data_IF_289247370103
#
_entry.id   IF_289247370103
#
_cell.length_a   1.000
_cell.length_b   1.000
_cell.length_c   1.000
_cell.angle_alpha   90.00
_cell.angle_beta   90.00
_cell.angle_gamma   90.00
#
_symmetry.space_group_name_H-M   'P 1'
#
loop_
_entity.id
_entity.type
_entity.pdbx_description
1 polymer ?
#
# COMPACT_ATOMS: atom_id res chain seq x y z
N UNK A 1 -19.15 -31.03 6.84
CA UNK A 1 -20.39 -31.16 7.25
C UNK A 1 -20.65 -29.21 7.51
N UNK A 2 -19.77 -28.69 7.29
CA UNK A 2 -19.84 -27.13 7.49
C UNK A 2 -20.33 -26.56 5.99
N UNK A 3 -19.71 -26.83 5.22
CA UNK A 3 -20.36 -26.79 3.15
C UNK A 3 -21.69 -26.21 3.68
N UNK A 4 -22.43 -27.76 3.43
CA UNK A 4 -23.81 -27.84 3.68
C UNK A 4 -24.54 -27.29 4.11
N UNK A 5 -24.29 -26.72 5.07
CA UNK A 5 -24.93 -25.27 5.80
C UNK A 5 -25.40 -24.14 5.46
N UNK A 6 -23.97 -23.73 4.77
CA UNK A 6 -24.00 -22.95 4.06
C UNK A 6 -24.76 -22.53 2.92
N UNK A 7 -25.00 -23.22 1.69
CA UNK A 7 -25.40 -23.33 1.08
C UNK A 7 -27.33 -23.01 0.96
N UNK A 8 -27.35 -23.81 2.20
CA UNK A 8 -28.89 -23.75 2.74
C UNK A 8 -29.49 -22.64 3.31
N UNK A 9 -28.65 -21.93 4.12
CA UNK A 9 -28.58 -20.49 4.74
C UNK A 9 -28.54 -19.47 2.94
N UNK A 10 -27.73 -19.46 2.68
CA UNK A 10 -27.47 -18.67 1.43
C UNK A 10 -28.96 -18.81 0.24
N UNK A 11 -29.46 -19.49 0.61
CA UNK A 11 -31.22 -20.16 -0.20
C UNK A 11 -32.24 -19.64 0.73
N UNK A 12 -32.85 -19.47 1.84
CA UNK A 12 -33.02 -18.60 2.77
C UNK A 12 -33.07 -17.31 2.94
N UNK A 13 -31.95 -16.80 2.49
CA UNK A 13 -31.76 -15.55 2.59
C UNK A 13 -32.17 -14.38 1.38
N UNK A 14 -32.87 -13.61 1.73
CA UNK A 14 -33.55 -12.23 0.89
C UNK A 14 -32.55 -12.19 -0.37
N UNK A 15 -32.83 -12.15 -1.63
CA UNK A 15 -31.86 -11.63 -2.66
C UNK A 15 -31.04 -10.66 -2.57
N UNK A 16 -31.06 -9.39 -1.55
CA UNK A 16 -30.93 -8.13 -1.25
C UNK A 16 -29.50 -8.18 -0.07
N UNK A 17 -29.35 -9.57 0.65
CA UNK A 17 -28.57 -9.55 1.46
C UNK A 17 -27.41 -11.01 0.85
N UNK A 18 -28.12 -12.00 -0.09
CA UNK A 18 -27.27 -12.69 -1.18
C UNK A 18 -26.20 -11.67 -1.64
N UNK A 19 -26.44 -10.76 -2.31
CA UNK A 19 -25.59 -9.60 -2.93
C UNK A 19 -24.78 -9.03 -1.85
N UNK A 20 -24.59 -8.96 -0.95
CA UNK A 20 -23.78 -8.55 0.14
C UNK A 20 -23.35 -9.41 0.76
N UNK A 21 -23.57 -10.78 0.63
CA UNK A 21 -22.30 -11.61 0.87
C UNK A 21 -21.66 -11.97 -0.24
N UNK A 22 -22.35 -12.10 -1.43
CA UNK A 22 -21.49 -12.28 -2.44
C UNK A 22 -19.80 -11.20 -2.09
N UNK A 23 -20.75 -9.86 -2.40
CA UNK A 23 -19.31 -9.01 -2.24
C UNK A 23 -18.41 -8.88 -0.68
N UNK A 24 -18.78 -9.81 0.46
CA UNK A 24 -17.59 -10.10 1.19
C UNK A 24 -17.13 -10.99 1.09
N UNK A 25 -17.86 -12.05 0.74
CA UNK A 25 -17.22 -13.49 -0.29
C UNK A 25 -15.89 -12.73 -1.12
N UNK A 26 -15.63 -11.84 -1.76
CA UNK A 26 -14.97 -11.13 -2.77
C UNK A 26 -13.97 -10.46 -2.17
N UNK A 27 -14.20 -9.70 -0.95
CA UNK A 27 -13.84 -8.69 -0.41
C UNK A 27 -13.08 -10.01 0.72
N UNK A 28 -13.12 -10.59 1.09
CA UNK A 28 -12.23 -11.92 1.60
C UNK A 28 -11.00 -12.32 1.04
N UNK A 29 -11.49 -12.90 -0.16
CA UNK A 29 -10.51 -13.34 -1.05
C UNK A 29 -9.37 -11.83 -1.83
N UNK A 30 -10.19 -10.58 -1.90
CA UNK A 30 -9.30 -9.52 -2.41
C UNK A 30 -7.87 -9.34 -1.26
N UNK A 31 -8.80 -9.86 0.25
CA UNK A 31 -7.99 -8.73 1.49
C UNK A 31 -6.85 -10.02 1.86
N UNK A 32 -7.13 -11.47 1.87
CA UNK A 32 -6.46 -12.70 2.14
C UNK A 32 -5.49 -13.34 0.92
N UNK A 33 -6.21 -13.51 -0.14
CA UNK A 33 -5.31 -13.95 -1.38
C UNK A 33 -4.44 -13.19 -2.09
N UNK A 34 -4.48 -11.44 -1.62
CA UNK A 34 -3.32 -10.79 -2.11
C UNK A 34 -2.01 -11.28 -1.48
N UNK A 35 -1.11 -12.17 -1.99
CA UNK A 35 0.13 -12.42 -1.59
C UNK A 35 0.71 -11.70 -0.61
N UNK A 36 1.13 -11.80 0.24
CA UNK A 36 2.21 -11.01 1.29
C UNK A 36 3.24 -10.81 0.58
N UNK A 37 3.56 -10.69 -0.86
CA UNK A 37 4.65 -10.27 -1.18
C UNK A 37 4.09 -8.98 -2.25
N UNK A 38 3.44 -8.21 -2.00
CA UNK A 38 3.77 -6.45 -1.64
C UNK A 38 4.52 -6.88 -0.38
N UNK A 39 5.67 -6.89 -0.67
CA UNK A 39 6.79 -6.26 0.23
C UNK A 39 6.15 -4.96 0.33
N UNK A 40 5.57 -4.19 1.37
CA UNK A 40 5.56 -2.70 1.32
C UNK A 40 7.34 -2.50 1.37
N UNK A 41 7.34 -2.25 -0.39
CA UNK A 41 9.18 -1.66 -0.08
C UNK A 41 9.02 -0.51 0.89
N UNK A 42 9.75 -0.77 2.07
CA UNK A 42 9.88 0.10 3.13
C UNK A 42 10.50 1.31 2.20
N UNK A 43 10.29 2.72 1.92
CA UNK A 43 10.71 3.62 1.84
C UNK A 43 12.11 3.57 2.09
N UNK A 44 13.25 3.15 1.34
CA UNK A 44 14.56 2.69 1.86
C UNK A 44 15.38 4.15 2.21
N UNK A 45 14.67 5.62 2.12
CA UNK A 45 15.57 6.87 2.20
C UNK A 45 16.91 6.41 1.65
N UNK A 46 17.48 6.02 0.98
CA UNK A 46 18.59 5.79 0.34
C UNK A 46 19.51 7.25 -0.47
N UNK A 47 18.70 7.84 -0.47
CA UNK A 47 18.69 9.29 -0.93
C UNK A 47 19.09 10.34 0.65
N UNK A 48 18.63 9.74 1.82
CA UNK A 48 18.93 10.75 2.82
C UNK A 48 20.68 10.83 2.63
N UNK A 49 21.17 11.86 2.95
CA UNK A 49 22.75 11.76 3.55
C UNK A 49 23.54 11.56 2.60
N UNK A 50 23.26 11.43 0.72
CA UNK A 50 23.72 11.42 -0.07
C UNK A 50 24.94 12.55 -0.60
N UNK A 51 24.84 13.58 0.11
CA UNK A 51 25.66 14.94 0.61
C UNK A 51 26.06 15.28 1.33
N UNK A 52 26.16 14.40 2.20
CA UNK A 52 26.68 14.24 3.33
C UNK A 52 28.57 15.05 2.93
N UNK A 53 29.14 14.27 2.15
CA UNK A 53 30.69 14.75 1.54
C UNK A 53 30.46 16.15 1.00
N UNK A 54 29.42 17.15 0.54
CA UNK A 54 29.21 17.99 0.38
C UNK A 54 29.25 19.24 1.10
N UNK A 55 29.07 18.79 2.99
CA UNK A 55 28.32 19.50 3.65
C UNK A 55 29.74 19.92 4.10
N UNK A 56 31.18 19.45 4.31
CA UNK A 56 32.19 19.99 4.61
C UNK A 56 32.95 20.96 3.31
N UNK A 57 32.05 20.81 2.03
CA UNK A 57 32.96 21.89 0.89
C UNK A 57 31.91 22.71 0.58
N UNK A 58 30.60 22.93 1.02
CA UNK A 58 29.88 24.14 0.75
C UNK A 58 28.88 24.32 1.80
N UNK A 59 29.11 25.70 1.72
CA UNK A 59 28.21 26.05 2.86
C UNK A 59 26.57 26.72 2.67
N UNK A 60 25.35 25.91 3.38
CA UNK A 60 24.12 26.06 3.12
C UNK A 60 23.69 27.53 2.21
N UNK A 61 24.71 28.54 2.48
CA UNK A 61 24.79 29.70 1.86
C UNK A 61 25.56 29.81 0.41
N UNK A 62 26.38 28.89 0.17
CA UNK A 62 26.68 29.20 -1.27
C UNK A 62 26.19 28.26 -2.01
N UNK A 63 25.46 27.30 -1.57
CA UNK A 63 24.33 26.75 -1.91
C UNK A 63 23.32 27.17 -2.82
N UNK A 64 22.53 28.03 -1.56
CA UNK A 64 21.48 29.42 -2.23
C UNK A 64 22.20 29.90 -3.36
N UNK A 65 23.60 30.51 -3.46
CA UNK A 65 23.75 31.42 -4.27
C UNK A 65 23.98 30.47 -5.99
N UNK A 66 24.51 29.44 -5.58
CA UNK A 66 24.79 28.48 -6.81
C UNK A 66 23.36 27.87 -7.61
N UNK A 67 22.46 27.90 -6.31
CA UNK A 67 20.98 27.41 -7.13
C UNK A 67 20.35 28.80 -7.66
N UNK A 68 20.69 29.86 -7.49
CA UNK A 68 20.37 31.00 -8.13
C UNK A 68 20.39 31.16 -9.75
N UNK A 69 22.20 30.75 -9.40
CA UNK A 69 22.69 30.72 -10.52
C UNK A 69 22.69 29.88 -11.90
N UNK A 70 21.65 28.87 -11.45
CA UNK A 70 21.14 27.22 -12.56
C UNK A 70 20.15 27.91 -12.91
N UNK A 71 19.34 29.03 -12.53
CA UNK A 71 18.15 29.42 -12.98
C UNK A 71 17.91 30.47 -13.95
#
# INVERSE_FOLDING_TARGET
>A
MREQNITSQLEELPEDLKKEVLDYIEFLILKYHRPVTVKKEKFLFDWEGGLSELKNRYTSVELQHKAMEWR
#
